data_IF_984270658775
#
_entry.id   IF_984270658775
#
_cell.length_a   1.000
_cell.length_b   1.000
_cell.length_c   1.000
_cell.angle_alpha   90.00
_cell.angle_beta   90.00
_cell.angle_gamma   90.00
#
_symmetry.space_group_name_H-M   'P 1'
#
loop_
_entity.id
_entity.type
_entity.pdbx_description
1 polymer ?
#
# COMPACT_ATOMS: atom_id res chain seq x y z
N UNK A 1 -19.05 -14.46 -46.02
CA UNK A 1 -18.40 -14.24 -44.52
C UNK A 1 -18.82 -14.00 -43.56
N UNK A 2 -19.50 -15.45 -42.97
CA UNK A 2 -20.74 -15.10 -42.19
C UNK A 2 -21.53 -14.04 -40.47
N UNK A 3 -21.87 -12.86 -40.93
CA UNK A 3 -22.23 -12.07 -39.08
C UNK A 3 -21.68 -12.46 -38.16
N UNK A 4 -22.57 -14.20 -37.80
CA UNK A 4 -21.76 -14.75 -36.88
C UNK A 4 -20.50 -14.59 -36.81
N UNK A 5 -19.64 -14.52 -37.30
CA UNK A 5 -17.98 -14.34 -36.90
C UNK A 5 -17.66 -12.78 -36.75
N UNK A 6 -18.34 -12.16 -37.33
CA UNK A 6 -18.49 -10.49 -36.92
C UNK A 6 -18.59 -10.24 -35.30
N UNK A 7 -19.84 -10.37 -35.20
CA UNK A 7 -20.47 -11.18 -33.79
C UNK A 7 -19.24 -11.45 -32.79
N UNK A 8 -18.82 -11.97 -33.01
CA UNK A 8 -17.91 -13.07 -32.04
C UNK A 8 -16.53 -12.56 -31.81
N UNK A 9 -16.02 -11.54 -33.03
CA UNK A 9 -14.92 -11.03 -33.10
C UNK A 9 -15.38 -9.38 -32.14
N UNK A 10 -16.12 -8.76 -32.15
CA UNK A 10 -16.58 -7.34 -31.32
C UNK A 10 -16.55 -7.79 -30.10
N UNK A 11 -17.55 -9.13 -29.79
CA UNK A 11 -17.27 -9.08 -28.28
C UNK A 11 -16.11 -9.89 -27.54
N UNK A 12 -14.92 -10.09 -28.05
CA UNK A 12 -13.72 -10.38 -27.95
C UNK A 12 -13.21 -8.87 -27.95
N UNK A 13 -13.31 -8.30 -29.06
CA UNK A 13 -12.58 -6.57 -28.11
C UNK A 13 -13.18 -6.11 -27.59
N UNK A 14 -14.65 -6.19 -27.12
CA UNK A 14 -15.04 -5.65 -25.78
C UNK A 14 -14.62 -6.10 -24.70
N UNK A 15 -14.01 -7.37 -24.67
CA UNK A 15 -13.94 -8.35 -23.15
C UNK A 15 -12.40 -8.33 -23.10
N UNK A 16 -11.69 -7.52 -24.29
CA UNK A 16 -9.80 -7.53 -23.48
C UNK A 16 -9.93 -6.14 -22.69
N UNK A 17 -9.36 -6.71 -21.62
CA UNK A 17 -8.90 -5.59 -20.41
C UNK A 17 -7.53 -5.34 -21.37
N UNK A 18 -7.51 -4.27 -21.41
CA UNK A 18 -6.32 -3.72 -21.14
C UNK A 18 -5.08 -3.78 -20.02
N UNK A 19 -4.16 -4.96 -20.79
CA UNK A 19 -3.35 -5.36 -19.54
C UNK A 19 -2.92 -3.95 -18.96
N UNK A 20 -3.19 -3.29 -17.81
CA UNK A 20 -2.62 -2.28 -17.56
C UNK A 20 -1.60 -3.10 -16.39
N UNK A 21 -0.70 -3.56 -16.94
CA UNK A 21 0.83 -4.26 -15.99
C UNK A 21 1.08 -3.31 -15.18
N UNK A 22 1.20 -3.45 -13.76
CA UNK A 22 2.26 -2.84 -12.64
C UNK A 22 3.01 -2.67 -12.72
N UNK A 23 3.42 -1.60 -13.62
CA UNK A 23 4.66 -1.15 -13.69
C UNK A 23 5.42 -1.06 -12.00
N UNK A 24 6.37 -1.94 -12.09
CA UNK A 24 7.13 -1.91 -11.06
C UNK A 24 8.05 -0.89 -10.93
N UNK A 25 7.04 0.41 -9.68
CA UNK A 25 7.52 1.30 -9.53
C UNK A 25 7.82 1.80 -8.07
N UNK A 26 8.28 2.71 -7.53
CA UNK A 26 7.90 3.00 -6.33
C UNK A 26 6.89 3.93 -6.01
N UNK A 27 5.69 4.10 -5.29
CA UNK A 27 4.61 4.85 -5.31
C UNK A 27 3.70 4.36 -4.14
N UNK A 28 3.29 5.48 -3.70
CA UNK A 28 2.43 5.49 -2.37
C UNK A 28 0.93 4.51 -2.77
N UNK A 29 0.53 4.39 -1.78
CA UNK A 29 -1.03 3.26 -1.88
C UNK A 29 -1.78 3.36 -1.07
N UNK A 30 -2.88 4.17 -1.14
CA UNK A 30 -3.98 4.70 0.09
C UNK A 30 -4.66 2.85 0.62
N UNK A 31 -4.53 2.81 1.52
CA UNK A 31 -5.06 2.17 3.10
C UNK A 31 -6.85 1.95 2.45
N UNK A 32 -7.43 1.59 1.64
CA UNK A 32 -8.69 1.97 1.17
C UNK A 32 -9.67 0.55 2.50
N UNK A 33 -8.56 0.02 3.02
CA UNK A 33 -9.42 -1.23 4.03
C UNK A 33 -9.03 -2.80 3.54
N UNK A 34 -8.00 -2.75 2.45
CA UNK A 34 -7.29 -3.68 1.42
C UNK A 34 -6.62 -4.45 2.79
N UNK A 35 -6.07 -3.40 3.87
CA UNK A 35 -4.68 -4.41 4.94
C UNK A 35 -5.57 -3.65 5.92
N UNK A 36 -4.85 -4.83 7.18
CA UNK A 36 -5.13 -4.18 8.78
C UNK A 36 -3.83 -3.17 8.93
N UNK A 37 -4.74 -2.81 9.90
CA UNK A 37 -3.80 -1.70 11.13
C UNK A 37 -3.93 -0.11 10.33
N UNK A 38 -3.37 0.62 11.69
CA UNK A 38 -3.97 2.25 11.46
C UNK A 38 -2.72 2.73 10.68
N UNK A 39 -3.08 2.75 9.52
CA UNK A 39 -1.91 3.08 8.35
C UNK A 39 -2.92 4.11 7.24
N UNK A 40 -2.72 5.06 6.83
CA UNK A 40 -3.45 5.68 5.62
C UNK A 40 -2.66 5.64 3.99
N UNK A 41 -1.27 5.38 3.95
CA UNK A 41 -0.76 5.24 2.89
C UNK A 41 0.65 4.20 2.96
N UNK A 42 0.98 3.13 2.38
CA UNK A 42 2.20 2.02 1.99
C UNK A 42 2.62 2.54 1.11
N UNK A 43 3.80 2.56 1.38
CA UNK A 43 5.04 2.53 0.14
C UNK A 43 6.30 1.44 0.07
N UNK A 44 6.57 0.74 -0.82
CA UNK A 44 7.50 -0.55 -1.02
C UNK A 44 8.83 0.44 -1.65
N UNK A 45 9.75 0.23 -1.18
CA UNK A 45 11.10 0.63 -1.24
C UNK A 45 12.34 -0.47 -1.45
N UNK A 46 12.74 -1.17 -2.00
CA UNK A 46 13.04 -2.56 -1.78
C UNK A 46 12.48 -3.07 -1.13
N UNK A 47 13.54 -3.27 0.64
CA UNK A 47 12.75 -4.39 1.03
C UNK A 47 12.21 -3.56 2.50
N UNK A 48 12.58 -2.38 1.96
CA UNK A 48 12.02 -1.34 2.98
C UNK A 48 10.20 -1.18 3.08
N UNK A 49 9.80 -1.09 3.91
CA UNK A 49 8.04 -0.36 4.07
C UNK A 49 7.80 0.91 4.27
N UNK A 50 7.26 1.36 4.18
CA UNK A 50 7.20 3.06 4.21
C UNK A 50 5.76 2.75 4.87
N UNK A 51 4.85 3.45 6.10
CA UNK A 51 3.83 3.40 6.79
C UNK A 51 3.48 4.96 6.92
N UNK A 52 2.34 5.32 6.26
CA UNK A 52 1.93 6.94 6.63
C UNK A 52 1.03 6.87 7.57
N UNK A 53 0.93 6.98 9.10
CA UNK A 53 -0.28 6.80 10.17
C UNK A 53 -0.30 7.81 10.78
N UNK A 54 -2.05 8.24 10.82
CA UNK A 54 -2.53 9.58 11.81
C UNK A 54 -1.71 9.91 12.69
N UNK A 55 -0.30 9.62 13.77
CA UNK A 55 0.37 9.77 14.87
C UNK A 55 2.06 10.51 14.35
N UNK A 56 1.43 9.47 12.83
CA UNK A 56 3.41 9.38 12.52
C UNK A 56 3.86 8.39 11.36
N UNK A 57 4.91 8.44 10.75
CA UNK A 57 5.65 7.49 10.08
C UNK A 57 6.26 6.22 10.42
N UNK A 58 5.58 5.01 9.94
CA UNK A 58 6.41 3.97 10.56
C UNK A 58 7.53 2.86 9.02
N UNK A 59 8.42 3.00 9.76
CA UNK A 59 9.58 2.26 8.97
C UNK A 59 10.09 0.85 9.40
N UNK A 60 9.03 -0.10 8.18
CA UNK A 60 10.25 -1.31 8.56
C UNK A 60 11.26 -1.76 7.99
N UNK A 61 12.35 -2.09 8.69
CA UNK A 61 13.32 -2.41 7.52
C UNK A 61 13.63 -3.93 7.88
N UNK A 62 12.78 -4.91 8.30
CA UNK A 62 12.65 -6.23 8.32
C UNK A 62 12.92 -6.75 7.60
N UNK A 63 14.01 -7.74 7.51
CA UNK A 63 14.23 -8.59 6.66
C UNK A 63 13.55 -9.70 7.05
N UNK A 64 12.64 -10.48 6.16
CA UNK A 64 12.44 -11.72 6.38
C UNK A 64 12.84 -13.04 5.76
N UNK A 65 13.57 -13.38 6.63
CA UNK A 65 14.02 -14.91 6.40
C UNK A 65 13.82 -16.27 6.39
N UNK A 66 13.34 -17.20 5.01
CA UNK A 66 12.66 -18.83 5.47
C UNK A 66 13.69 -18.92 6.11
N UNK A 67 13.27 -20.48 6.63
CA UNK A 67 13.85 -21.11 7.54
C UNK A 67 14.93 -22.13 6.91
N UNK A 68 15.23 -21.93 5.36
CA UNK A 68 15.74 -22.82 4.85
C UNK A 68 16.93 -21.36 4.23
N UNK A 69 17.20 -20.05 5.17
CA UNK A 69 18.06 -18.98 4.66
C UNK A 69 17.89 -18.47 3.80
N UNK A 70 16.65 -18.73 2.43
CA UNK A 70 16.52 -17.81 1.46
C UNK A 70 15.71 -16.97 1.62
N UNK A 71 15.75 -15.95 0.62
CA UNK A 71 15.04 -14.98 1.16
C UNK A 71 13.03 -15.67 0.65
N UNK A 72 12.18 -15.42 1.14
CA UNK A 72 11.29 -15.91 0.52
C UNK A 72 10.92 -15.66 -0.96
N UNK A 73 10.58 -16.52 -1.59
CA UNK A 73 10.38 -16.31 -3.12
C UNK A 73 9.02 -15.46 -3.26
N UNK A 74 9.17 -13.92 -3.88
CA UNK A 74 8.81 -13.70 -4.53
C UNK A 74 7.46 -12.72 -3.27
N UNK A 75 7.90 -11.44 -2.74
CA UNK A 75 6.85 -10.68 -2.10
C UNK A 75 7.70 -10.43 -0.99
N UNK A 76 7.83 -8.90 -0.87
CA UNK A 76 7.73 -8.51 1.01
C UNK A 76 7.09 -9.07 1.70
N UNK A 77 7.56 -9.63 2.99
CA UNK A 77 5.98 -10.17 3.88
C UNK A 77 5.86 -8.89 3.97
N UNK A 78 4.48 -8.84 3.79
CA UNK A 78 3.49 -7.84 4.58
C UNK A 78 2.71 -7.95 5.42
N UNK A 79 3.02 -7.81 6.63
CA UNK A 79 2.72 -7.82 8.29
C UNK A 79 1.48 -7.69 7.97
N UNK A 80 0.64 -6.50 7.55
CA UNK A 80 -0.56 -6.26 7.54
C UNK A 80 -1.74 -6.94 6.18
N UNK A 81 -0.78 -7.64 5.92
CA UNK A 81 -1.71 -8.81 4.60
C UNK A 81 -2.33 -9.75 5.68
N UNK A 82 -4.01 -10.09 5.31
CA UNK A 82 -4.22 -11.30 5.88
C UNK A 82 -3.18 -12.23 5.12
N UNK A 83 -2.95 -13.26 5.98
CA UNK A 83 -2.07 -14.43 5.15
C UNK A 83 -3.03 -15.25 4.60
N UNK A 84 -3.79 -14.90 3.10
CA UNK A 84 -4.29 -15.70 2.20
C UNK A 84 -3.52 -16.48 1.16
N UNK A 85 -3.81 -17.74 1.04
CA UNK A 85 -3.55 -18.44 -0.19
C UNK A 85 -2.03 -18.90 -0.13
N UNK A 86 -1.48 -19.54 0.48
CA UNK A 86 -0.50 -20.57 0.83
C UNK A 86 -0.59 -21.25 2.09
N UNK A 87 -1.22 -22.39 2.46
CA UNK A 87 -1.20 -23.08 2.76
C UNK A 87 -0.10 -24.44 3.18
N UNK A 88 0.86 -24.38 1.79
CA UNK A 88 1.49 -25.14 1.49
C UNK A 88 3.21 -24.88 1.88
N UNK A 89 3.67 -23.35 2.49
CA UNK A 89 4.50 -23.26 3.31
C UNK A 89 4.83 -23.84 4.91
N UNK A 90 5.65 -24.68 5.07
CA UNK A 90 5.46 -25.23 6.23
C UNK A 90 5.91 -23.84 7.03
N UNK A 91 5.00 -24.23 8.65
CA UNK A 91 4.82 -22.73 9.54
C UNK A 91 6.35 -23.38 9.76
N UNK A 92 7.57 -22.90 9.44
CA UNK A 92 8.44 -22.87 10.34
C UNK A 92 8.63 -20.80 10.55
N UNK A 93 8.50 -20.33 11.48
CA UNK A 93 9.00 -18.98 12.39
C UNK A 93 10.08 -18.56 11.68
N UNK A 94 9.66 -17.31 10.59
CA UNK A 94 10.68 -16.86 9.84
C UNK A 94 11.16 -16.42 10.68
N UNK A 95 12.63 -16.26 10.58
CA UNK A 95 13.46 -15.07 11.08
C UNK A 95 14.08 -14.10 10.74
N UNK A 96 13.25 -12.93 11.60
CA UNK A 96 12.60 -12.05 11.52
C UNK A 96 14.50 -10.61 12.21
N UNK A 97 15.15 -10.19 11.16
CA UNK A 97 15.85 -9.80 11.42
C UNK A 97 15.71 -8.02 10.72
N UNK A 98 16.51 -7.28 11.90
CA UNK A 98 16.45 -5.85 12.06
C UNK A 98 15.42 -5.17 12.78
N UNK A 99 15.06 -3.76 11.70
CA UNK A 99 14.25 -2.94 12.75
C UNK A 99 13.28 -2.64 12.48
N UNK A 100 12.06 -1.88 13.24
CA UNK A 100 11.13 -0.78 12.91
C UNK A 100 11.21 0.48 13.54
N UNK A 101 11.51 1.46 13.12
CA UNK A 101 11.56 2.76 13.53
C UNK A 101 10.17 3.62 13.45
N UNK A 102 9.69 3.89 14.65
CA UNK A 102 8.71 5.21 14.36
C UNK A 102 8.83 6.15 14.98
N UNK A 103 8.71 7.25 13.90
CA UNK A 103 8.62 8.82 14.00
C UNK A 103 7.07 9.20 14.18
N UNK A 104 6.80 10.05 15.63
CA UNK A 104 6.26 10.83 15.76
C UNK A 104 5.68 11.73 15.71
N UNK A 105 4.61 12.76 15.14
CA UNK A 105 4.37 13.85 15.24
C UNK A 105 4.33 14.60 15.90
N UNK A 106 3.93 15.72 16.38
CA UNK A 106 3.68 16.48 17.17
C UNK A 106 2.83 17.36 16.74
N UNK A 107 1.59 16.87 16.43
CA UNK A 107 0.51 17.78 16.10
C UNK A 107 -0.04 18.66 17.06
N UNK A 108 -0.10 20.26 16.82
CA UNK A 108 -0.62 21.18 17.74
C UNK A 108 -1.69 21.11 18.12
N UNK A 109 -2.50 20.83 17.06
CA UNK A 109 -4.25 21.11 17.12
C UNK A 109 -4.68 19.35 17.67
N UNK A 110 -3.83 18.31 17.83
CA UNK A 110 -4.32 17.30 18.29
C UNK A 110 -4.56 17.16 20.16
N UNK A 111 -3.71 18.26 20.64
CA UNK A 111 -3.63 18.41 21.94
C UNK A 111 -5.12 18.39 22.81
N UNK A 112 -6.32 18.81 22.04
CA UNK A 112 -7.85 18.16 22.72
C UNK A 112 -7.73 16.70 22.91
N UNK A 113 -6.86 15.44 22.68
CA UNK A 113 -7.27 14.46 23.36
C UNK A 113 -7.55 13.10 22.68
N UNK A 114 -8.06 14.26 21.64
CA UNK A 114 -9.25 12.93 19.80
C UNK A 114 -8.13 13.51 19.10
N UNK A 115 -7.61 12.38 18.26
CA UNK A 115 -7.31 12.20 16.85
C UNK A 115 -8.63 12.85 16.29
N UNK A 116 -8.51 13.35 15.14
CA UNK A 116 -9.94 13.57 14.36
C UNK A 116 -10.17 12.38 13.55
N UNK A 117 -11.47 11.95 13.84
CA UNK A 117 -12.03 10.62 13.43
C UNK A 117 -11.22 10.15 12.02
N UNK A 118 -11.08 9.37 11.12
CA UNK A 118 -10.63 9.14 10.25
C UNK A 118 -11.08 9.17 9.00
N UNK A 119 -11.27 10.98 8.77
CA UNK A 119 -12.68 11.07 7.90
C UNK A 119 -11.54 11.37 6.23
N UNK A 120 -9.90 10.65 6.29
CA UNK A 120 -9.43 11.39 5.32
C UNK A 120 -9.11 12.46 5.05
N UNK A 121 -9.36 13.62 6.23
CA UNK A 121 -8.91 15.05 5.82
C UNK A 121 -8.75 15.93 7.38
N UNK A 122 -7.52 16.77 7.65
CA UNK A 122 -7.74 17.08 8.57
C UNK A 122 -5.84 17.32 9.33
N UNK A 123 -6.10 17.97 10.40
CA UNK A 123 -4.28 17.99 11.33
C UNK A 123 -3.40 16.62 11.03
N UNK A 124 -2.27 15.91 10.31
CA UNK A 124 -1.54 14.43 10.78
C UNK A 124 -2.40 14.00 9.75
N UNK A 125 -3.67 14.26 9.32
CA UNK A 125 -4.07 13.10 7.97
C UNK A 125 -3.26 13.39 6.35
N UNK A 126 -2.77 12.10 5.87
CA UNK A 126 -1.88 12.30 4.97
C UNK A 126 -3.18 12.54 3.45
N UNK A 127 -2.41 12.97 2.52
CA UNK A 127 -3.61 13.35 1.57
C UNK A 127 -2.57 12.53 0.40
N UNK A 128 -2.87 11.76 -0.60
CA UNK A 128 -2.56 10.99 -1.83
C UNK A 128 -2.29 12.68 -2.70
N UNK A 129 -1.09 12.80 -3.36
CA UNK A 129 -0.84 13.70 -4.38
C UNK A 129 -0.45 13.06 -5.80
N UNK A 130 -1.02 13.74 -6.63
CA UNK A 130 -0.35 13.72 -8.06
C UNK A 130 -0.63 11.92 -8.26
N UNK A 131 -1.75 12.11 -8.56
CA UNK A 131 -2.57 10.56 -8.64
C UNK A 131 -2.09 9.64 -9.89
N UNK A 132 -1.10 8.84 -9.57
CA UNK A 132 -1.09 7.85 -11.03
C UNK A 132 -1.69 7.39 -12.02
N UNK A 133 -1.76 7.20 -13.09
CA UNK A 133 -3.24 6.79 -14.22
C UNK A 133 -3.17 4.79 -14.09
N UNK A 134 -2.11 4.33 -12.84
CA UNK A 134 -2.18 2.86 -12.62
C UNK A 134 -2.33 3.07 -11.35
N UNK A 135 -3.15 1.98 -11.12
CA UNK A 135 -3.84 1.11 -9.71
C UNK A 135 -3.37 -0.15 -9.35
N UNK A 136 -3.87 -0.25 -8.42
CA UNK A 136 -3.93 -1.92 -7.92
C UNK A 136 -5.28 -2.55 -7.67
N UNK A 137 -5.61 -4.12 -7.82
CA UNK A 137 -6.53 -4.43 -7.23
C UNK A 137 -5.84 -5.99 -6.13
N UNK A 138 -6.84 -5.56 -4.85
CA UNK A 138 -5.96 -6.32 -3.65
C UNK A 138 -7.04 -7.32 -3.54
N UNK A 139 -6.73 -8.69 -3.65
CA UNK A 139 -7.88 -9.77 -3.30
C UNK A 139 -7.05 -10.44 -2.43
N UNK A 140 -7.26 -9.95 -1.34
CA UNK A 140 -6.18 -10.46 0.10
C UNK A 140 -7.28 -11.43 0.80
N UNK A 141 -6.70 -12.68 1.42
CA UNK A 141 -7.23 -13.75 1.73
C UNK A 141 -9.02 -14.08 1.75
N UNK A 142 -9.21 -14.80 2.29
CA UNK A 142 -10.92 -15.46 2.08
C UNK A 142 -11.84 -14.17 2.43
N UNK A 143 -11.79 -13.03 2.60
CA UNK A 143 -12.48 -12.29 3.70
C UNK A 143 -13.09 -11.13 1.75
N UNK A 144 -14.04 -10.87 1.23
CA UNK A 144 -14.24 -10.45 0.01
C UNK A 144 -14.60 -8.88 0.69
N UNK A 145 -15.03 -8.86 2.03
CA UNK A 145 -14.75 -7.46 2.57
C UNK A 145 -13.83 -6.67 2.37
N UNK A 146 -12.81 -6.97 2.61
CA UNK A 146 -11.37 -6.51 2.97
C UNK A 146 -10.27 -6.53 1.00
N UNK A 147 -11.62 -7.01 -0.24
CA UNK A 147 -11.18 -7.19 -1.42
C UNK A 147 -11.24 -5.07 -1.68
N UNK A 148 -10.38 -5.21 -2.27
CA UNK A 148 -10.69 -3.48 -3.31
C UNK A 148 -9.76 -3.83 -4.61
N UNK A 149 -10.47 -2.85 -5.23
CA UNK A 149 -10.48 -3.01 -6.70
C UNK A 149 -10.01 -1.37 -7.16
N UNK A 150 -9.27 -0.67 -7.91
CA UNK A 150 -8.98 0.32 -8.57
C UNK A 150 -8.16 1.42 -7.74
N UNK A 151 -7.25 0.70 -6.26
CA UNK A 151 -6.84 1.42 -5.33
C UNK A 151 -5.60 2.02 -6.02
N UNK A 152 -5.90 3.46 -5.36
CA UNK A 152 -4.93 4.34 -6.42
C UNK A 152 -3.78 4.68 -6.31
N UNK A 153 -2.68 4.64 -7.09
CA UNK A 153 -1.02 5.28 -6.63
C UNK A 153 -1.41 6.33 -6.69
N UNK A 154 -0.10 7.32 -6.04
CA UNK A 154 0.07 8.80 -5.98
C UNK A 154 1.50 8.79 -5.83
N UNK A 155 2.19 9.81 -6.17
CA UNK A 155 3.60 9.57 -6.49
C UNK A 155 4.51 10.11 -4.95
N UNK A 156 3.56 11.26 -4.17
CA UNK A 156 3.88 11.83 -3.18
C UNK A 156 2.09 12.18 -2.16
N UNK A 157 2.51 11.89 -0.71
CA UNK A 157 1.71 12.11 0.45
C UNK A 157 2.34 13.36 0.90
N UNK A 158 1.08 14.38 1.53
CA UNK A 158 1.15 14.98 1.88
C UNK A 158 0.70 14.94 3.44
N UNK A 159 1.50 15.25 4.34
CA UNK A 159 0.88 14.77 6.07
C UNK A 159 0.66 16.54 6.28
N UNK A 160 -0.58 17.38 6.54
CA UNK A 160 -0.30 18.79 6.95
C UNK A 160 -0.07 19.02 8.45
N UNK A 161 0.00 19.97 8.78
CA UNK A 161 0.09 20.55 10.15
C UNK A 161 0.75 19.78 11.50
N UNK A 162 1.72 19.08 10.80
CA UNK A 162 2.70 18.00 11.63
C UNK A 162 3.73 18.69 12.42
N UNK A 163 3.69 20.02 12.68
CA UNK A 163 3.92 21.38 13.25
C UNK A 163 3.05 22.90 13.37
N UNK A 164 3.71 23.27 14.18
CA UNK A 164 3.11 24.76 13.71
C UNK A 164 3.42 25.51 12.31
N UNK A 165 2.78 25.81 11.24
CA UNK A 165 3.06 25.87 10.17
C UNK A 165 3.52 25.10 9.10
N UNK A 166 3.52 23.89 9.42
CA UNK A 166 4.86 23.00 8.96
C UNK A 166 3.88 21.76 8.58
N UNK A 167 3.97 21.59 7.38
CA UNK A 167 3.51 20.28 6.36
C UNK A 167 4.62 19.50 6.26
N UNK A 168 4.93 17.91 5.94
CA UNK A 168 5.77 16.59 5.69
C UNK A 168 4.92 16.31 4.20
N UNK A 169 6.09 16.25 3.36
CA UNK A 169 5.88 15.86 2.33
C UNK A 169 6.75 14.60 1.84
N UNK A 170 6.67 13.66 1.56
CA UNK A 170 6.60 12.29 1.39
C UNK A 170 7.02 12.15 -0.29
N UNK A 171 8.22 12.16 -1.09
CA UNK A 171 8.19 11.87 -2.27
C UNK A 171 8.92 10.37 -2.76
N UNK A 172 8.05 9.89 -3.90
CA UNK A 172 8.73 8.50 -4.18
C UNK A 172 9.25 9.27 -5.66
N UNK A 173 10.67 9.88 -5.06
CA UNK A 173 11.13 10.07 -6.66
C UNK A 173 11.92 8.80 -7.35
N UNK A 174 12.14 8.85 -8.51
CA UNK A 174 13.06 7.91 -9.42
C UNK A 174 14.39 8.87 -9.07
N UNK A 175 15.18 8.35 -8.74
CA UNK A 175 16.82 8.56 -8.57
C UNK A 175 17.44 8.09 -9.95
N UNK A 176 17.35 8.62 -10.97
CA UNK A 176 17.47 8.61 -12.49
C UNK A 176 19.16 8.45 -12.34
#
# INVERSE_FOLDING_TARGET
MKLRRFISLLIFLLHSPLLAGGQGGVFWIANEGQWQGDFQFKCEVGSTIYYVTPQGMTIDLRSYVGADGNPPAQGNFDPFAERGFSAAVPRRNPQVRGHVVQIHYVIPSARSGSLPPFTGEGPGMGVGQKKLPHYSNYFLGSDSTKWRSRVGHYENVIVPEVWPEANIETRTDQIL
#
